data_IF_540672013861
#
_entry.id   IF_540672013861
#
_cell.length_a   1.000
_cell.length_b   1.000
_cell.length_c   1.000
_cell.angle_alpha   90.00
_cell.angle_beta   90.00
_cell.angle_gamma   90.00
#
_symmetry.space_group_name_H-M   'P 1'
#
loop_
_entity.id
_entity.type
_entity.pdbx_description
1 polymer ?
#
# COMPACT_ATOMS: atom_id res chain seq x y z
N UNK A 1 -29.70 -4.16 -43.82
CA UNK A 1 -30.10 -5.47 -43.06
C UNK A 1 -28.79 -4.76 -42.32
N UNK A 2 -29.40 -4.21 -40.60
CA UNK A 2 -28.44 -4.53 -40.05
C UNK A 2 -29.46 -4.49 -38.45
N UNK A 3 -28.82 -5.32 -38.11
CA UNK A 3 -30.01 -5.83 -37.00
C UNK A 3 -30.23 -5.59 -35.71
N UNK A 4 -31.08 -4.31 -34.95
CA UNK A 4 -31.05 -4.09 -33.66
C UNK A 4 -31.28 -5.55 -32.53
N UNK A 5 -30.22 -5.36 -31.80
CA UNK A 5 -30.22 -5.90 -30.79
C UNK A 5 -31.74 -5.44 -29.69
N UNK A 6 -32.90 -6.39 -29.68
CA UNK A 6 -33.48 -6.12 -28.36
C UNK A 6 -33.17 -6.78 -27.51
N UNK A 7 -33.22 -5.77 -25.89
CA UNK A 7 -33.29 -7.28 -24.89
C UNK A 7 -34.53 -6.36 -23.93
N UNK A 8 -35.21 -7.54 -23.75
CA UNK A 8 -36.46 -7.22 -23.48
C UNK A 8 -37.73 -6.79 -24.06
N UNK A 9 -37.87 -6.35 -25.30
CA UNK A 9 -38.74 -5.79 -25.69
C UNK A 9 -38.73 -4.17 -26.27
N UNK A 10 -37.41 -3.65 -25.84
CA UNK A 10 -37.01 -2.27 -25.70
C UNK A 10 -36.17 -1.71 -26.62
N UNK A 11 -36.12 -0.55 -27.55
CA UNK A 11 -35.22 -0.14 -28.34
C UNK A 11 -34.05 0.19 -27.53
N UNK A 12 -32.41 -0.30 -27.70
CA UNK A 12 -31.30 0.58 -27.37
C UNK A 12 -31.57 1.84 -28.14
N UNK A 13 -32.01 3.05 -27.30
CA UNK A 13 -31.60 3.98 -27.87
C UNK A 13 -30.17 4.50 -27.58
N UNK A 14 -29.30 5.17 -28.85
CA UNK A 14 -28.74 5.40 -29.21
C UNK A 14 -28.43 6.85 -27.90
N UNK A 15 -27.20 6.20 -26.84
CA UNK A 15 -27.12 7.74 -25.83
C UNK A 15 -26.94 8.94 -26.53
N UNK A 16 -28.06 9.73 -26.35
CA UNK A 16 -27.75 10.80 -26.54
C UNK A 16 -26.79 11.32 -26.01
N UNK A 17 -25.96 12.44 -26.99
CA UNK A 17 -24.52 13.10 -26.76
C UNK A 17 -24.48 14.29 -25.48
N UNK A 18 -26.21 14.80 -25.38
CA UNK A 18 -26.02 16.12 -24.68
C UNK A 18 -26.78 15.30 -23.23
N UNK A 19 -26.81 15.50 -22.28
CA UNK A 19 -26.71 15.45 -20.62
C UNK A 19 -26.02 14.30 -20.26
N UNK A 20 -24.63 13.66 -20.44
CA UNK A 20 -24.29 12.80 -19.25
C UNK A 20 -24.42 13.85 -18.42
N UNK A 21 -24.83 13.41 -17.33
CA UNK A 21 -25.26 14.12 -15.86
C UNK A 21 -23.65 14.39 -15.39
N UNK A 22 -23.21 15.58 -14.22
CA UNK A 22 -22.22 15.84 -14.36
C UNK A 22 -21.45 15.27 -12.84
N UNK A 23 -21.77 14.32 -12.38
CA UNK A 23 -21.28 13.50 -11.45
C UNK A 23 -22.36 11.80 -12.20
N UNK A 24 -21.23 11.29 -12.82
CA UNK A 24 -21.24 10.15 -13.48
C UNK A 24 -21.14 9.00 -12.07
N UNK A 25 -21.66 7.80 -11.72
CA UNK A 25 -21.16 7.11 -10.78
C UNK A 25 -21.18 5.36 -11.58
N UNK A 26 -20.06 4.54 -11.01
CA UNK A 26 -20.03 3.39 -11.50
C UNK A 26 -21.33 2.40 -11.59
N UNK A 27 -22.44 2.65 -10.71
CA UNK A 27 -23.54 2.27 -10.73
C UNK A 27 -24.69 2.65 -11.54
N UNK A 28 -24.52 3.91 -12.51
CA UNK A 28 -24.80 4.23 -13.73
C UNK A 28 -24.42 3.52 -15.14
N UNK A 29 -23.28 3.09 -14.93
CA UNK A 29 -22.39 2.37 -16.12
C UNK A 29 -22.39 1.26 -15.86
N UNK A 30 -22.82 0.26 -14.79
CA UNK A 30 -22.47 -0.97 -14.61
C UNK A 30 -23.15 -1.33 -13.52
N UNK A 31 -23.96 -2.33 -14.32
CA UNK A 31 -24.94 -3.24 -13.40
C UNK A 31 -24.29 -4.13 -12.33
N UNK A 32 -24.56 -4.37 -10.61
CA UNK A 32 -24.04 -5.12 -10.01
C UNK A 32 -25.37 -6.16 -9.56
N UNK A 33 -25.07 -7.68 -8.71
CA UNK A 33 -25.91 -8.20 -8.10
C UNK A 33 -26.28 -7.79 -7.01
N UNK A 34 -27.31 -7.78 -6.62
CA UNK A 34 -27.87 -7.56 -5.50
C UNK A 34 -27.08 -7.69 -4.20
N UNK A 35 -26.62 -8.95 -3.88
CA UNK A 35 -26.41 -9.33 -3.01
C UNK A 35 -24.62 -8.56 -2.79
N UNK A 36 -23.63 -8.22 -4.00
CA UNK A 36 -22.80 -7.43 -3.85
C UNK A 36 -23.37 -5.89 -3.38
N UNK A 37 -24.21 -5.21 -3.99
CA UNK A 37 -25.02 -4.06 -3.52
C UNK A 37 -25.44 -3.79 -2.01
N UNK A 38 -25.85 -5.23 -1.63
CA UNK A 38 -26.05 -5.31 0.22
C UNK A 38 -24.57 -5.26 0.72
N UNK A 39 -24.08 -6.22 0.20
CA UNK A 39 -22.60 -6.36 1.11
C UNK A 39 -21.72 -4.73 0.62
N UNK A 40 -22.02 -3.93 -0.49
CA UNK A 40 -21.48 -2.52 -0.31
C UNK A 40 -22.56 -1.54 0.63
N UNK A 41 -23.46 -1.73 1.03
CA UNK A 41 -23.89 -0.74 1.37
C UNK A 41 -24.16 -1.09 3.09
N UNK A 42 -23.66 -2.73 3.47
CA UNK A 42 -23.44 -3.18 4.93
C UNK A 42 -22.29 -3.21 5.65
N UNK A 43 -21.07 -3.10 4.44
CA UNK A 43 -19.14 -3.46 4.71
C UNK A 43 -18.88 -2.16 5.66
N UNK A 44 -18.17 -1.88 6.76
CA UNK A 44 -17.55 -1.18 7.50
C UNK A 44 -16.62 -1.02 6.15
N UNK A 45 -16.22 0.84 6.55
CA UNK A 45 -15.33 1.61 5.48
C UNK A 45 -13.80 1.04 6.38
N UNK A 46 -14.02 1.04 7.04
CA UNK A 46 -12.52 0.59 7.56
C UNK A 46 -11.78 -0.37 7.78
N UNK A 47 -12.58 -1.63 7.34
CA UNK A 47 -12.36 -2.83 6.59
C UNK A 47 -11.60 -2.87 5.62
N UNK A 48 -12.53 -1.97 4.44
CA UNK A 48 -11.86 -2.28 2.98
C UNK A 48 -10.11 -1.48 3.15
N UNK A 49 -10.38 -0.05 3.89
CA UNK A 49 -9.01 0.62 4.15
C UNK A 49 -8.23 -0.59 4.60
N UNK A 50 -8.13 -1.36 5.64
CA UNK A 50 -7.45 -2.13 6.17
C UNK A 50 -6.94 -3.52 5.27
N UNK A 51 -8.13 -4.09 4.36
CA UNK A 51 -7.81 -4.97 3.49
C UNK A 51 -6.86 -4.49 2.00
N UNK A 52 -7.54 -3.36 1.90
CA UNK A 52 -6.25 -2.94 1.08
C UNK A 52 -5.28 -2.63 1.17
N UNK A 53 -4.41 -2.00 2.55
CA UNK A 53 -3.52 -1.83 3.01
C UNK A 53 -2.45 -3.17 2.98
N UNK A 54 -3.28 -4.45 3.71
CA UNK A 54 -3.01 -5.46 3.81
C UNK A 54 -2.54 -6.34 2.16
N UNK A 55 -3.45 -5.89 1.27
CA UNK A 55 -3.32 -6.25 -0.25
C UNK A 55 -2.00 -5.66 -0.99
N UNK A 56 -2.26 -4.06 -0.42
CA UNK A 56 -0.64 -3.72 -1.10
C UNK A 56 0.52 -3.58 -0.42
N UNK A 57 0.28 -4.41 0.90
CA UNK A 57 1.36 -4.58 1.13
C UNK A 57 1.83 -6.26 0.69
N UNK A 58 1.41 -6.88 0.62
CA UNK A 58 1.25 -8.05 -0.29
C UNK A 58 1.93 -8.22 -1.52
N UNK A 59 1.19 -7.62 -2.40
CA UNK A 59 1.89 -7.32 -3.62
C UNK A 59 2.92 -6.78 -3.81
N UNK A 60 3.71 -5.72 -3.12
CA UNK A 60 4.66 -5.23 -3.27
C UNK A 60 6.06 -6.60 -2.38
N UNK A 61 5.63 -6.73 -1.75
CA UNK A 61 6.25 -8.07 -0.66
C UNK A 61 6.05 -9.20 -1.32
N UNK A 62 5.33 -9.43 -2.16
CA UNK A 62 5.28 -10.78 -3.04
C UNK A 62 6.33 -10.96 -4.48
N UNK A 63 5.90 -9.45 -5.07
CA UNK A 63 6.79 -9.44 -6.23
C UNK A 63 8.56 -9.23 -5.67
N UNK A 64 8.78 -8.48 -4.95
CA UNK A 64 10.21 -8.42 -4.45
C UNK A 64 10.79 -9.53 -3.73
N UNK A 65 10.05 -10.24 -2.67
CA UNK A 65 10.51 -11.39 -2.06
C UNK A 65 10.60 -12.33 -3.31
N UNK A 66 9.43 -13.10 -4.09
CA UNK A 66 9.92 -13.88 -5.08
C UNK A 66 10.91 -13.80 -5.69
N UNK A 67 11.13 -12.65 -6.51
CA UNK A 67 12.43 -12.21 -7.01
C UNK A 67 13.99 -12.39 -6.11
N UNK A 68 13.43 -12.18 -4.70
CA UNK A 68 14.88 -12.79 -4.10
C UNK A 68 15.18 -14.14 -3.69
N UNK A 69 13.93 -14.76 -3.83
CA UNK A 69 14.12 -16.59 -3.64
C UNK A 69 14.64 -16.85 -4.55
N UNK A 70 13.96 -15.96 -6.47
CA UNK A 70 14.56 -16.95 -7.47
C UNK A 70 16.40 -16.63 -7.58
N UNK A 71 16.68 -15.66 -6.93
CA UNK A 71 18.21 -14.90 -6.59
C UNK A 71 19.26 -15.95 -5.85
N UNK A 72 18.36 -16.44 -4.46
CA UNK A 72 18.85 -17.23 -3.68
C UNK A 72 19.38 -18.62 -4.35
N UNK A 73 17.74 -18.99 -4.61
CA UNK A 73 18.03 -20.22 -6.08
C UNK A 73 18.71 -20.46 -6.57
N UNK A 74 18.71 -19.54 -7.78
CA UNK A 74 19.61 -19.27 -8.80
C UNK A 74 21.15 -19.50 -8.19
N UNK A 75 21.54 -18.96 -7.27
CA UNK A 75 22.88 -18.56 -6.86
C UNK A 75 22.94 -20.33 -6.65
N UNK A 76 22.11 -20.78 -5.50
CA UNK A 76 22.70 -22.19 -5.12
C UNK A 76 22.70 -22.94 -6.23
N UNK A 77 21.84 -23.27 -7.18
CA UNK A 77 21.87 -23.64 -8.64
C UNK A 77 22.79 -23.87 -9.57
N UNK A 78 24.00 -22.86 -9.07
CA UNK A 78 24.85 -21.64 -9.95
C UNK A 78 24.48 -21.83 -11.31
N UNK A 79 22.80 -21.36 -12.07
CA UNK A 79 22.35 -21.19 -13.28
C UNK A 79 22.49 -19.78 -13.46
N UNK A 80 23.37 -19.41 -14.12
CA UNK A 80 23.92 -18.34 -15.15
C UNK A 80 22.24 -17.88 -15.59
N UNK A 81 22.19 -16.65 -15.24
CA UNK A 81 20.85 -15.69 -15.66
C UNK A 81 19.49 -15.92 -14.97
N UNK A 82 19.35 -16.57 -13.83
CA UNK A 82 18.69 -17.30 -13.01
C UNK A 82 18.88 -16.01 -11.65
N UNK A 83 18.04 -14.90 -11.62
CA UNK A 83 17.86 -13.86 -10.19
C UNK A 83 19.31 -13.31 -10.30
N UNK A 84 19.08 -11.53 -10.51
CA UNK A 84 19.78 -10.56 -10.37
C UNK A 84 19.32 -9.81 -9.39
N UNK A 85 20.40 -8.63 -8.68
CA UNK A 85 19.97 -7.71 -8.11
C UNK A 85 19.18 -6.68 -9.15
N UNK A 86 19.35 -6.75 -9.93
CA UNK A 86 18.60 -5.90 -10.94
C UNK A 86 17.61 -6.69 -11.12
N UNK A 87 17.01 -7.70 -10.74
CA UNK A 87 15.61 -8.34 -11.37
C UNK A 87 14.91 -7.63 -9.87
N UNK A 88 15.54 -8.31 -8.21
CA UNK A 88 15.52 -7.72 -7.22
C UNK A 88 14.84 -6.37 -7.56
N UNK A 89 15.44 -5.15 -7.56
CA UNK A 89 14.83 -3.92 -7.23
C UNK A 89 13.04 -3.65 -8.32
N UNK A 90 13.98 -4.14 -9.55
CA UNK A 90 12.64 -3.85 -10.98
C UNK A 90 11.44 -4.79 -9.79
N UNK A 91 11.02 -5.99 -9.45
CA UNK A 91 9.97 -6.39 -9.26
C UNK A 91 9.79 -5.72 -7.83
N UNK A 92 10.78 -5.33 -6.41
CA UNK A 92 10.18 -4.53 -5.91
C UNK A 92 9.31 -3.33 -6.27
N UNK A 93 10.10 -2.42 -7.34
CA UNK A 93 9.47 -1.54 -7.80
C UNK A 93 7.95 -1.31 -8.39
N UNK A 94 8.33 -2.26 -9.43
CA UNK A 94 6.64 -2.77 -10.17
C UNK A 94 5.49 -3.39 -9.19
N UNK A 95 6.29 -4.17 -7.94
CA UNK A 95 5.35 -4.21 -6.95
C UNK A 95 4.19 -3.24 -6.25
N UNK A 96 5.12 -2.21 -6.18
CA UNK A 96 4.91 -0.95 -5.50
C UNK A 96 4.48 -0.01 -6.42
N UNK A 97 4.40 -0.28 -7.84
CA UNK A 97 3.35 0.44 -8.57
C UNK A 97 1.92 -0.26 -9.14
N UNK A 98 1.52 -1.66 -8.35
CA UNK A 98 0.80 -2.45 -8.54
C UNK A 98 -0.27 -2.12 -7.23
N UNK A 99 0.40 -1.92 -6.09
CA UNK A 99 0.16 -2.14 -4.72
C UNK A 99 -0.50 -0.59 -5.09
N UNK A 100 0.15 0.56 -5.40
CA UNK A 100 -0.24 1.50 -5.35
C UNK A 100 -1.77 2.00 -6.41
N UNK A 101 -1.59 1.67 -7.45
CA UNK A 101 -2.60 1.50 -8.48
C UNK A 101 -3.67 0.89 -8.28
N UNK A 102 -3.43 -0.51 -7.47
CA UNK A 102 -4.74 -1.06 -7.10
C UNK A 102 -5.39 -1.14 -5.83
N UNK A 103 -4.78 -0.46 -4.65
CA UNK A 103 -5.04 -0.19 -3.71
C UNK A 103 -5.29 1.10 -2.87
N UNK A 104 -4.45 1.95 -3.44
CA UNK A 104 -4.60 3.43 -3.35
C UNK A 104 -5.62 4.12 -3.36
N UNK A 105 -6.79 3.88 -4.10
CA UNK A 105 -7.88 4.27 -4.14
C UNK A 105 -9.00 3.81 -2.83
N UNK A 106 -8.51 3.17 -2.15
CA UNK A 106 -9.34 2.88 -0.88
C UNK A 106 -8.86 3.23 0.21
N UNK A 107 -6.90 2.84 0.28
CA UNK A 107 -6.58 3.33 1.53
C UNK A 107 -6.28 4.69 1.72
N UNK A 108 -5.88 4.96 0.50
CA UNK A 108 -4.85 6.49 0.43
C UNK A 108 -3.36 5.69 0.25
N UNK A 109 -3.49 4.43 0.39
CA UNK A 109 -1.87 3.87 -0.38
C UNK A 109 -0.61 3.60 0.55
N UNK A 110 -0.72 4.10 1.65
CA UNK A 110 0.78 3.88 2.62
C UNK A 110 1.63 2.94 2.40
N UNK A 111 1.10 1.26 2.55
CA UNK A 111 1.42 0.11 2.77
C UNK A 111 2.77 0.19 3.62
N UNK A 112 2.92 1.43 4.47
CA UNK A 112 3.79 1.39 4.99
C UNK A 112 3.71 2.00 6.48
N UNK A 113 4.08 1.14 7.69
CA UNK A 113 3.86 2.25 9.34
C UNK A 113 5.02 3.66 9.20
N UNK A 114 5.51 3.84 8.68
CA UNK A 114 6.34 4.81 8.68
C UNK A 114 5.67 6.51 7.65
N UNK A 115 5.33 6.01 6.51
CA UNK A 115 4.31 6.21 5.53
C UNK A 115 2.74 7.00 6.68
N UNK A 116 2.30 5.94 7.28
CA UNK A 116 1.22 5.60 8.04
C UNK A 116 1.39 6.85 9.18
N UNK A 117 2.14 6.65 9.53
CA UNK A 117 2.24 7.47 10.80
C UNK A 117 3.20 9.19 10.39
N UNK A 118 3.71 9.49 9.25
CA UNK A 118 3.82 10.89 8.78
C UNK A 118 3.21 11.42 8.36
N UNK A 119 1.82 10.68 7.50
CA UNK A 119 0.24 11.14 7.06
C UNK A 119 -0.56 11.63 8.78
N UNK A 120 -0.52 11.21 9.71
CA UNK A 120 -0.70 11.23 10.45
C UNK A 120 -0.50 12.48 11.30
N UNK A 121 0.67 12.64 10.95
CA UNK A 121 1.46 14.10 11.52
C UNK A 121 1.29 15.15 10.80
N UNK A 122 1.54 14.97 9.56
CA UNK A 122 1.42 16.25 8.61
C UNK A 122 0.29 16.34 7.91
N UNK A 123 -0.78 15.49 7.58
CA UNK A 123 -1.57 15.50 6.38
C UNK A 123 -3.12 14.98 7.14
N UNK A 124 -3.28 14.89 8.29
CA UNK A 124 -4.37 15.16 8.95
C UNK A 124 -5.03 13.47 9.11
N UNK A 125 -4.28 12.30 8.62
CA UNK A 125 -4.94 11.06 8.73
C UNK A 125 -4.98 10.86 10.13
N UNK A 126 -6.40 10.10 10.62
CA UNK A 126 -6.93 9.83 11.80
C UNK A 126 -5.91 9.30 12.76
N UNK A 127 -4.91 9.15 13.93
CA UNK A 127 -4.36 8.62 14.73
C UNK A 127 -5.37 7.39 15.41
N UNK A 128 -6.58 7.14 15.00
CA UNK A 128 -7.46 5.99 15.92
C UNK A 128 -7.36 4.83 14.29
N UNK A 129 -6.97 5.01 12.79
CA UNK A 129 -6.79 4.12 12.36
C UNK A 129 -5.44 3.95 12.05
N UNK A 130 -4.30 4.79 12.49
CA UNK A 130 -2.86 4.09 12.64
C UNK A 130 -2.60 2.62 12.75
N UNK A 131 -2.83 2.26 14.01
CA UNK A 131 -2.27 1.04 14.66
C UNK A 131 -3.28 -0.10 13.39
N UNK A 132 -4.57 -0.04 13.13
CA UNK A 132 -5.49 -0.99 12.11
C UNK A 132 -4.38 -1.15 10.76
N UNK A 133 -3.72 0.27 10.28
CA UNK A 133 -3.32 -0.16 9.00
C UNK A 133 -1.49 -0.54 9.49
N UNK A 134 -1.12 -0.12 10.00
CA UNK A 134 -0.01 -1.05 10.56
C UNK A 134 0.18 -2.42 10.42
N UNK A 135 -1.11 -3.07 11.65
CA UNK A 135 -1.39 -4.37 11.65
C UNK A 135 -1.37 -5.32 10.34
N UNK A 136 -2.76 -4.11 9.71
CA UNK A 136 -3.05 -5.13 8.52
C UNK A 136 -1.45 -4.84 7.44
N UNK A 137 -0.83 -3.82 7.28
CA UNK A 137 0.20 -4.05 6.50
C UNK A 137 1.45 -5.05 7.12
N UNK A 138 1.76 -5.54 7.97
CA UNK A 138 2.37 -6.29 8.74
C UNK A 138 1.96 -7.45 8.15
N UNK A 139 0.62 -8.10 8.41
CA UNK A 139 -0.43 -8.98 7.90
C UNK A 139 0.04 -9.56 6.29
N UNK A 140 0.03 -8.67 5.59
CA UNK A 140 0.27 -8.49 4.23
C UNK A 140 1.20 -9.18 4.06
N UNK A 141 2.43 -8.54 4.69
CA UNK A 141 3.97 -8.77 3.96
C UNK A 141 4.53 -10.30 4.19
N UNK A 142 3.61 -10.90 5.98
CA UNK A 142 4.07 -11.92 6.63
C UNK A 142 3.03 -13.24 5.51
N UNK A 143 1.91 -12.86 5.20
CA UNK A 143 1.13 -13.68 4.69
C UNK A 143 2.03 -13.91 2.89
N UNK A 144 2.38 -12.67 1.92
CA UNK A 144 3.08 -12.96 1.09
C UNK A 144 4.43 -14.05 1.16
N UNK A 145 4.61 -13.71 1.79
CA UNK A 145 6.16 -14.75 2.96
C UNK A 145 5.61 -15.79 2.54
N UNK A 146 4.69 -16.32 3.42
CA UNK A 146 4.26 -17.85 2.89
C UNK A 146 4.19 -18.04 1.91
N UNK A 147 3.33 -17.51 1.47
CA UNK A 147 3.09 -18.27 0.35
C UNK A 147 4.09 -18.13 -0.78
N UNK A 148 5.32 -17.50 -0.79
CA UNK A 148 6.60 -18.02 -1.80
C UNK A 148 7.19 -18.72 -1.12
N UNK A 149 7.08 -18.79 0.18
CA UNK A 149 7.42 -20.37 1.10
C UNK A 149 7.03 -21.46 0.04
N UNK A 150 5.85 -21.55 0.40
CA UNK A 150 5.30 -22.95 -0.47
C UNK A 150 5.01 -22.74 -1.65
N UNK A 151 5.72 -21.62 -2.67
CA UNK A 151 5.95 -22.06 -4.08
C UNK A 151 7.58 -22.58 -3.95
N UNK A 152 8.21 -21.78 -3.54
CA UNK A 152 9.67 -22.45 -3.55
C UNK A 152 10.45 -23.48 -2.19
N UNK A 153 9.20 -24.16 -1.67
CA UNK A 153 9.43 -24.59 -0.38
C UNK A 153 10.57 -26.23 -0.95
N UNK A 154 9.81 -26.74 -2.27
CA UNK A 154 10.93 -27.91 -2.63
C UNK A 154 12.86 -27.73 -2.34
N UNK A 155 12.90 -26.43 -3.08
CA UNK A 155 14.28 -25.56 -3.71
C UNK A 155 14.74 -25.46 -2.45
N UNK A 156 14.06 -24.91 -1.15
CA UNK A 156 13.98 -24.49 -0.13
C UNK A 156 14.60 -25.67 0.91
N UNK A 157 13.93 -26.34 0.73
CA UNK A 157 14.64 -27.76 1.23
C UNK A 157 15.73 -28.64 0.59
N UNK A 158 16.13 -28.81 -0.81
CA UNK A 158 17.22 -29.15 -1.17
C UNK A 158 18.02 -28.32 -0.76
N UNK A 159 18.37 -27.07 -0.92
CA UNK A 159 19.36 -26.36 -0.60
C UNK A 159 19.41 -26.45 1.17
N UNK A 160 18.64 -26.50 2.12
CA UNK A 160 19.02 -26.41 3.28
C UNK A 160 19.31 -28.23 3.70
N UNK A 161 19.36 -28.98 3.12
CA UNK A 161 19.53 -30.00 2.98
C UNK A 161 21.37 -30.50 2.58
N UNK A 162 21.60 -29.84 1.72
CA UNK A 162 22.90 -29.54 1.62
C UNK A 162 23.95 -28.82 2.19
N UNK A 163 23.33 -27.61 2.69
CA UNK A 163 23.88 -27.20 3.65
C UNK A 163 24.41 -27.88 4.79
N UNK A 164 23.42 -28.74 5.64
CA UNK A 164 23.21 -29.23 6.53
C UNK A 164 24.46 -30.36 6.85
N UNK A 165 24.36 -31.03 5.51
CA UNK A 165 25.61 -32.21 5.19
C UNK A 165 26.73 -31.45 4.86
N UNK A 166 26.87 -29.92 4.35
CA UNK A 166 28.11 -29.41 4.28
C UNK A 166 28.62 -28.90 5.52
N UNK A 167 27.82 -29.06 6.87
CA UNK A 167 27.99 -28.52 8.08
C UNK A 167 27.90 -26.65 8.21
N UNK A 168 27.72 -26.25 7.31
CA UNK A 168 27.41 -25.02 6.57
C UNK A 168 25.79 -23.88 7.54
N UNK A 169 25.11 -25.03 8.04
CA UNK A 169 23.59 -24.80 8.98
C UNK A 169 23.63 -23.09 9.11
N UNK A 170 24.34 -22.79 9.71
CA UNK A 170 24.54 -20.83 9.94
C UNK A 170 24.16 -20.18 8.62
N UNK A 171 24.61 -20.27 7.44
CA UNK A 171 24.37 -19.86 5.71
C UNK A 171 22.60 -19.83 5.86
N UNK A 172 21.69 -20.45 6.77
CA UNK A 172 20.25 -20.45 6.16
C UNK A 172 20.18 -19.30 6.89
N UNK A 173 20.40 -19.02 8.12
CA UNK A 173 20.07 -17.87 8.34
C UNK A 173 21.05 -16.28 8.36
N UNK A 174 21.57 -16.26 7.27
CA UNK A 174 22.40 -15.17 6.32
C UNK A 174 21.72 -14.72 5.71
N UNK A 175 22.41 -13.01 4.94
CA UNK A 175 21.78 -12.52 3.81
C UNK A 175 21.83 -13.23 2.08
N UNK A 176 22.67 -14.04 2.27
CA UNK A 176 22.66 -15.35 0.97
C UNK A 176 21.61 -16.76 1.49
N UNK A 177 21.28 -16.80 2.70
CA UNK A 177 20.52 -18.15 3.55
C UNK A 177 19.03 -17.97 2.90
N UNK A 178 18.55 -19.33 3.17
CA UNK A 178 17.27 -19.70 2.42
C UNK A 178 16.35 -18.58 3.52
N UNK A 179 16.87 -18.01 4.60
CA UNK A 179 16.00 -17.46 5.36
C UNK A 179 15.62 -15.74 5.09
N UNK A 180 17.11 -15.59 4.11
CA UNK A 180 17.57 -14.30 3.85
C UNK A 180 16.85 -13.78 2.69
N UNK A 181 16.00 -14.81 1.86
CA UNK A 181 14.53 -14.66 1.17
C UNK A 181 13.91 -13.38 1.81
N UNK A 182 13.25 -13.98 2.95
CA UNK A 182 12.51 -13.33 3.92
C UNK A 182 12.79 -12.31 4.61
N UNK A 183 13.41 -12.65 5.87
CA UNK A 183 13.96 -11.35 6.53
C UNK A 183 15.24 -11.08 6.53
N UNK A 184 15.79 -9.53 6.98
CA UNK A 184 16.96 -9.27 6.50
C UNK A 184 17.89 -9.30 7.44
N UNK A 185 18.71 -10.13 7.15
CA UNK A 185 19.81 -10.21 8.13
C UNK A 185 21.44 -8.94 7.60
N UNK A 186 22.03 -8.85 9.02
CA UNK A 186 23.33 -8.31 8.32
C UNK A 186 24.38 -9.51 8.12
N UNK A 187 25.45 -8.71 7.23
CA UNK A 187 26.32 -9.65 7.03
C UNK A 187 27.38 -10.09 8.43
N UNK A 188 27.97 -11.07 8.30
CA UNK A 188 28.89 -11.26 9.77
C UNK A 188 29.58 -10.10 9.70
N UNK A 189 29.92 -9.62 11.03
CA UNK A 189 31.17 -8.49 11.37
C UNK A 189 30.45 -7.10 10.78
N UNK A 190 29.43 -7.17 10.07
CA UNK A 190 28.96 -5.46 9.67
C UNK A 190 29.15 -4.75 10.58
N UNK A 191 29.14 -3.38 10.31
CA UNK A 191 29.09 -1.90 11.28
C UNK A 191 27.73 -1.76 11.95
N UNK A 192 26.97 -1.82 12.51
CA UNK A 192 25.94 -1.27 13.01
C UNK A 192 25.14 -0.06 12.71
N UNK A 193 26.33 0.87 12.71
CA UNK A 193 26.41 2.40 12.51
C UNK A 193 26.21 2.47 10.75
N UNK A 194 26.58 2.17 10.37
CA UNK A 194 26.82 1.55 9.04
C UNK A 194 25.07 1.17 8.03
N UNK A 195 24.80 0.43 9.16
CA UNK A 195 23.85 0.13 8.16
C UNK A 195 22.33 0.57 9.15
N UNK A 196 22.81 1.25 9.99
CA UNK A 196 21.36 2.16 10.53
C UNK A 196 21.59 3.63 9.69
N UNK A 197 22.69 3.80 9.35
CA UNK A 197 23.14 5.16 8.56
C UNK A 197 22.68 4.80 7.10
N UNK A 198 22.93 3.43 6.30
CA UNK A 198 22.28 3.02 5.11
C UNK A 198 20.52 3.54 4.95
N UNK A 199 19.78 2.54 6.20
CA UNK A 199 18.60 2.38 6.50
C UNK A 199 18.15 4.11 6.80
N UNK A 200 18.43 4.52 7.29
CA UNK A 200 18.26 6.28 7.58
C UNK A 200 18.45 6.98 6.33
N UNK A 201 19.05 7.15 5.47
CA UNK A 201 19.64 8.02 4.64
C UNK A 201 18.42 7.50 3.41
N UNK A 202 18.54 6.07 3.30
CA UNK A 202 17.05 5.52 2.10
C UNK A 202 16.36 5.49 2.32
N UNK A 203 15.72 5.97 3.88
CA UNK A 203 14.57 5.98 3.88
C UNK A 203 14.08 7.92 3.90
N UNK A 204 15.17 8.43 4.43
CA UNK A 204 14.90 9.97 4.51
C UNK A 204 14.57 10.52 3.04
N UNK A 205 15.25 9.95 2.03
CA UNK A 205 15.13 9.91 0.32
C UNK A 205 14.08 9.48 -0.35
N UNK A 206 13.74 8.27 0.30
CA UNK A 206 12.65 8.04 -0.50
C UNK A 206 11.30 8.66 0.34
N UNK A 207 11.41 8.71 2.05
CA UNK A 207 10.47 9.89 2.25
C UNK A 207 10.41 10.89 1.52
N UNK A 208 11.13 11.50 1.15
CA UNK A 208 11.35 13.07 -0.31
C UNK A 208 10.71 12.90 -0.94
N UNK A 209 10.63 12.03 -2.10
CA UNK A 209 10.19 11.35 -2.77
C UNK A 209 8.76 11.49 -2.94
N UNK A 210 9.00 10.62 -1.84
CA UNK A 210 6.67 10.23 -1.26
C UNK A 210 6.13 11.42 -1.52
N UNK A 211 7.02 12.89 -0.37
CA UNK A 211 6.26 13.97 0.14
C UNK A 211 6.11 14.67 -1.46
N UNK A 212 7.83 15.02 -2.11
CA UNK A 212 7.45 15.64 -3.29
C UNK A 212 6.24 15.17 -4.16
N UNK A 213 6.15 13.89 -4.71
CA UNK A 213 5.16 13.23 -5.58
C UNK A 213 3.87 13.13 -5.35
N UNK A 214 3.36 13.61 -4.30
CA UNK A 214 2.10 13.74 -3.37
C UNK A 214 2.10 15.31 -3.67
N UNK A 215 2.79 16.11 -3.49
CA UNK A 215 2.07 17.52 -3.56
C UNK A 215 1.54 18.04 -4.62
N UNK A 216 0.52 18.52 -4.99
CA UNK A 216 -0.36 18.76 -5.37
C UNK A 216 0.07 19.76 -6.51
N UNK A 217 0.91 21.09 -6.24
CA UNK A 217 1.67 21.92 -6.90
C UNK A 217 2.73 21.48 -7.62
N UNK A 218 3.49 20.25 -7.67
CA UNK A 218 4.39 19.81 -8.42
C UNK A 218 3.72 19.42 -10.02
N UNK A 219 4.82 20.29 -10.82
CA UNK A 219 5.18 20.23 -12.33
C UNK A 219 5.18 19.15 -13.05
N UNK A 220 6.31 18.61 -12.32
CA UNK A 220 6.67 17.29 -13.14
C UNK A 220 6.04 16.12 -12.77
N UNK A 221 4.80 15.62 -11.94
CA UNK A 221 4.36 14.29 -11.74
C UNK A 221 2.88 14.57 -11.63
N UNK A 222 2.19 13.94 -12.41
CA UNK A 222 0.42 14.10 -12.21
C UNK A 222 0.38 13.14 -11.40
N UNK A 223 -0.90 12.84 -10.37
CA UNK A 223 -1.65 11.74 -9.51
C UNK A 223 -1.64 10.69 -10.57
N UNK A 224 -1.89 10.69 -11.44
CA UNK A 224 -1.52 9.13 -12.51
C UNK A 224 0.20 8.82 -12.59
N UNK A 225 0.53 9.31 -12.65
CA UNK A 225 2.04 9.08 -12.45
C UNK A 225 2.84 8.91 -11.12
N UNK A 226 2.21 9.12 -9.99
CA UNK A 226 2.67 8.95 -8.85
C UNK A 226 3.33 7.49 -8.46
N UNK A 227 2.24 6.73 -8.93
CA UNK A 227 2.36 5.07 -8.76
C UNK A 227 4.48 4.58 -9.09
N UNK A 228 4.39 5.33 -10.26
CA UNK A 228 5.81 4.83 -11.02
C UNK A 228 7.03 5.72 -10.40
N UNK A 229 7.08 7.17 -10.04
CA UNK A 229 7.75 7.78 -9.56
C UNK A 229 8.09 7.33 -8.51
N UNK A 230 7.03 6.60 -6.96
CA UNK A 230 7.72 6.02 -5.78
C UNK A 230 8.29 4.87 -6.14
N UNK A 231 7.98 3.74 -7.36
CA UNK A 231 8.56 2.75 -7.70
C UNK A 231 9.30 2.84 -8.26
N UNK A 232 10.13 3.54 -9.02
CA UNK A 232 11.61 3.57 -9.81
C UNK A 232 12.50 4.27 -8.28
N UNK A 233 11.90 5.04 -7.80
CA UNK A 233 12.48 5.85 -6.29
C UNK A 233 12.97 4.30 -5.40
N UNK A 234 11.80 3.51 -5.08
CA UNK A 234 12.69 2.87 -4.53
C UNK A 234 13.49 0.99 -5.19
N UNK A 235 12.97 0.94 -6.68
CA UNK A 235 14.01 0.35 -7.60
C UNK A 235 15.48 0.65 -7.31
N UNK A 236 15.75 2.02 -7.46
CA UNK A 236 17.33 2.82 -7.31
C UNK A 236 17.86 2.40 -6.24
N UNK A 237 16.82 2.86 -4.98
CA UNK A 237 17.57 2.57 -3.31
C UNK A 237 17.91 0.91 -3.48
N UNK A 238 17.16 -0.14 -3.94
CA UNK A 238 17.27 -1.47 -3.41
C UNK A 238 18.70 -1.79 -4.40
N UNK A 239 18.97 -1.20 -5.54
CA UNK A 239 19.95 -1.89 -6.21
C UNK A 239 21.31 -0.63 -5.76
N UNK A 240 21.10 0.06 -5.21
CA UNK A 240 22.53 1.27 -4.77
C UNK A 240 22.36 0.66 -3.49
N UNK A 241 21.74 0.35 -2.62
CA UNK A 241 21.91 0.07 -1.37
C UNK A 241 21.51 -1.12 -0.29
N UNK A 242 20.90 -2.36 -1.08
CA UNK A 242 20.68 -3.59 -0.84
C UNK A 242 22.03 -4.23 -0.04
N UNK A 243 23.08 -4.21 -0.57
CA UNK A 243 24.24 -4.66 -0.19
C UNK A 243 24.87 -4.41 0.96
N UNK A 244 24.30 -3.32 1.46
CA UNK A 244 24.91 -2.64 2.60
C UNK A 244 23.67 -3.19 3.82
N UNK A 245 23.11 -3.68 2.95
CA UNK A 245 21.40 -4.30 3.98
C UNK A 245 20.39 -3.24 4.28
N UNK A 246 18.68 -3.13 3.51
CA UNK A 246 17.75 -2.55 3.86
C UNK A 246 16.65 -3.08 3.64
N UNK A 247 15.87 -2.45 4.86
CA UNK A 247 14.62 -2.98 5.15
C UNK A 247 13.58 -2.08 4.09
N UNK A 248 14.00 -0.43 4.32
CA UNK A 248 13.13 0.49 3.65
C UNK A 248 11.47 0.48 4.49
N UNK A 249 10.66 -0.22 4.85
CA UNK A 249 9.51 -0.83 5.22
C UNK A 249 9.69 -1.43 6.80
N UNK A 250 9.20 -1.01 7.95
CA UNK A 250 8.68 -1.66 8.67
C UNK A 250 7.69 -2.86 8.46
N UNK A 251 6.74 -2.83 8.18
CA UNK A 251 5.88 -3.68 7.24
C UNK A 251 6.72 -5.35 6.88
N UNK A 252 7.16 -4.90 5.88
CA UNK A 252 8.12 -5.97 5.14
C UNK A 252 9.49 -6.36 5.95
N UNK A 253 9.86 -5.54 6.92
CA UNK A 253 10.76 -6.38 7.47
C UNK A 253 10.27 -7.37 8.68
N UNK A 254 9.33 -6.96 9.62
CA UNK A 254 8.61 -7.39 10.20
C UNK A 254 7.60 -8.61 10.37
N UNK A 255 6.92 -8.60 8.91
CA UNK A 255 6.09 -9.36 8.36
C UNK A 255 7.07 -11.19 7.66
N UNK A 256 8.39 -10.29 7.27
CA UNK A 256 9.30 -11.33 7.06
C UNK A 256 9.89 -12.10 7.69
N UNK A 257 10.12 -11.57 8.96
CA UNK A 257 10.40 -12.21 10.45
C UNK A 257 9.65 -13.33 10.77
N UNK A 258 8.33 -12.65 10.71
CA UNK A 258 6.95 -13.37 11.51
C UNK A 258 7.44 -14.43 10.20
N UNK A 259 7.36 -14.34 9.54
CA UNK A 259 6.74 -15.75 8.49
C UNK A 259 8.72 -16.61 9.00
N UNK A 260 9.44 -15.90 9.10
CA UNK A 260 10.75 -16.89 9.38
C UNK A 260 10.57 -17.29 10.94
N UNK A 261 10.08 -17.06 11.67
CA UNK A 261 9.58 -17.43 13.45
C UNK A 261 8.37 -18.50 13.10
N UNK A 262 7.63 -18.30 12.11
CA UNK A 262 6.74 -19.67 11.23
C UNK A 262 7.42 -20.71 10.99
N UNK A 263 8.36 -20.13 10.13
CA UNK A 263 9.05 -21.60 9.45
C UNK A 263 9.86 -22.45 10.03
N UNK A 264 10.84 -21.51 11.07
CA UNK A 264 12.39 -21.80 11.28
C UNK A 264 12.13 -22.06 13.27
N UNK A 265 11.16 -21.48 13.24
CA UNK A 265 10.69 -21.67 15.01
C UNK A 265 11.71 -20.50 16.07
N UNK A 266 11.72 -20.36 16.88
CA UNK A 266 12.06 -18.99 17.64
C UNK A 266 13.74 -18.38 17.56
N UNK A 267 14.14 -19.64 17.38
CA UNK A 267 15.62 -19.56 17.52
C UNK A 267 16.63 -18.70 16.02
N UNK A 268 15.40 -18.63 15.11
CA UNK A 268 15.40 -18.01 13.65
C UNK A 268 15.78 -16.25 13.98
N UNK A 269 15.23 -16.15 15.02
CA UNK A 269 15.23 -14.46 15.34
C UNK A 269 16.82 -13.67 15.33
N UNK A 270 17.08 -12.56 14.38
CA UNK A 270 18.08 -12.23 14.40
C UNK A 270 18.49 -11.17 15.48
N UNK A 271 18.50 -11.49 16.87
CA UNK A 271 18.50 -10.73 17.86
C UNK A 271 18.21 -9.16 17.77
N UNK A 272 18.75 -8.43 18.09
CA UNK A 272 19.06 -6.55 18.45
C UNK A 272 18.73 -6.38 17.43
N UNK A 273 19.22 -7.11 15.90
CA UNK A 273 19.33 -5.98 14.92
C UNK A 273 17.71 -6.08 14.23
N UNK A 274 16.80 -6.97 14.74
CA UNK A 274 15.73 -6.78 14.35
C UNK A 274 15.25 -5.70 14.87
N UNK A 275 15.03 -4.76 15.42
CA UNK A 275 14.63 -3.74 16.26
C UNK A 275 15.00 -1.89 15.46
N UNK A 276 16.49 -2.57 15.25
CA UNK A 276 16.90 -1.02 14.82
C UNK A 276 16.99 -0.94 12.95
N UNK A 277 16.72 -2.07 12.46
CA UNK A 277 16.25 -1.99 10.97
C UNK A 277 14.56 -2.15 10.93
N UNK A 278 13.95 -2.55 11.73
CA UNK A 278 12.49 -2.73 11.36
C UNK A 278 12.05 -1.02 11.71
N UNK A 279 12.98 -0.35 12.35
CA UNK A 279 12.39 0.71 12.99
C UNK A 279 12.81 2.33 12.69
N UNK A 280 14.12 2.11 12.32
CA UNK A 280 14.46 3.13 12.28
C UNK A 280 14.22 4.29 10.27
N UNK A 281 13.43 3.60 9.77
CA UNK A 281 12.60 3.86 8.54
C UNK A 281 11.65 4.89 9.32
N UNK A 282 10.87 4.66 10.56
CA UNK A 282 9.56 5.95 11.13
C UNK A 282 10.53 7.13 11.17
N UNK A 283 11.33 7.27 12.14
CA UNK A 283 11.76 8.49 12.80
C UNK A 283 12.64 9.38 11.22
N UNK A 284 13.00 8.15 10.35
CA UNK A 284 14.01 8.91 8.82
C UNK A 284 12.51 9.25 8.10
N UNK A 285 11.45 9.08 7.71
CA UNK A 285 10.09 9.65 7.28
C UNK A 285 9.72 10.58 7.99
N UNK A 286 9.42 10.94 8.92
CA UNK A 286 9.02 11.94 9.49
C UNK A 286 9.79 12.80 9.38
N UNK A 287 11.05 12.88 9.47
CA UNK A 287 12.31 13.69 9.20
C UNK A 287 12.13 14.30 8.29
N UNK A 288 11.81 13.56 6.90
CA UNK A 288 11.92 13.96 5.30
C UNK A 288 10.47 14.55 5.32
N UNK A 289 9.24 14.13 5.93
CA UNK A 289 8.39 15.08 5.63
C UNK A 289 8.72 16.23 6.17
N UNK A 290 9.14 16.57 7.71
CA UNK A 290 8.79 17.73 7.74
C UNK A 290 10.75 18.27 7.27
N UNK A 291 11.33 18.30 6.92
CA UNK A 291 11.87 18.45 6.20
C UNK A 291 11.52 19.34 4.42
N UNK A 292 10.91 18.69 3.87
CA UNK A 292 9.69 18.89 3.18
C UNK A 292 8.69 19.75 3.55
N UNK A 293 8.08 19.87 4.50
CA UNK A 293 6.83 20.52 5.04
C UNK A 293 7.59 22.02 4.99
N UNK A 294 8.94 22.34 5.38
CA UNK A 294 9.51 23.27 6.05
C UNK A 294 10.55 24.14 5.24
N UNK A 295 11.36 23.49 4.34
CA UNK A 295 11.70 23.82 3.38
C UNK A 295 11.64 23.85 1.82
N UNK A 296 10.21 22.67 1.08
CA UNK A 296 10.15 22.15 -0.10
C UNK A 296 8.91 23.04 -0.39
N UNK A 297 7.58 22.63 0.74
CA UNK A 297 6.40 22.72 0.50
C UNK A 297 6.20 24.52 0.49
N UNK A 298 5.20 24.76 -0.04
CA UNK A 298 4.68 26.38 0.07
C UNK A 298 3.48 26.78 -0.74
N UNK A 299 2.45 27.13 0.68
CA UNK A 299 1.02 27.36 0.88
C UNK A 299 0.72 28.29 -0.80
N UNK A 300 1.69 29.15 -1.56
CA UNK A 300 1.44 30.22 -2.53
C UNK A 300 1.17 29.47 -3.89
N UNK A 301 1.83 28.23 -4.06
CA UNK A 301 1.72 27.46 -4.92
C UNK A 301 0.30 26.84 -5.32
N UNK A 302 0.81 27.31 -7.07
CA UNK A 302 -0.77 27.13 -8.02
C UNK A 302 -1.04 25.60 -7.83
N UNK A 303 -2.41 25.00 -7.61
CA UNK A 303 -2.12 23.60 -7.82
C UNK A 303 -2.72 23.08 -9.75
N UNK A 304 -1.53 22.05 -9.51
CA UNK A 304 -1.60 21.66 -11.38
C UNK A 304 -3.11 21.24 -11.36
N UNK A 305 -3.72 21.33 -12.67
CA UNK A 305 -4.94 20.81 -13.23
C UNK A 305 -5.03 19.38 -13.10
N UNK A 306 -4.37 18.54 -13.37
CA UNK A 306 -4.46 17.07 -13.18
C UNK A 306 -4.35 17.11 -12.08
N UNK A 307 -4.37 17.66 -10.83
CA UNK A 307 -4.27 17.48 -9.30
C UNK A 307 -5.47 18.08 -8.77
N UNK A 308 -5.97 19.21 -9.50
CA UNK A 308 -7.49 20.05 -9.29
C UNK A 308 -8.88 19.30 -9.79
N UNK A 309 -8.36 18.30 -10.45
CA UNK A 309 -9.77 17.53 -11.56
C UNK A 309 -10.12 16.47 -10.05
N UNK A 310 -8.81 15.71 -9.90
CA UNK A 310 -8.15 14.60 -8.44
C UNK A 310 -9.32 15.08 -7.57
N UNK A 311 -9.15 16.03 -6.84
CA UNK A 311 -9.58 17.36 -5.67
C UNK A 311 -11.33 16.71 -6.23
N UNK A 312 -11.60 17.62 -7.14
CA UNK A 312 -13.16 17.83 -7.72
C UNK A 312 -14.07 16.30 -7.79
N UNK A 313 -13.04 15.17 -8.17
CA UNK A 313 -13.80 13.82 -8.19
C UNK A 313 -14.05 13.36 -6.63
N UNK A 314 -12.82 13.69 -5.40
CA UNK A 314 -13.04 13.53 -4.31
C UNK A 314 -13.81 14.60 -3.89
N UNK A 315 -14.31 15.07 -3.83
CA UNK A 315 -15.17 16.47 -3.46
C UNK A 315 -16.83 15.99 -3.81
N UNK A 316 -17.01 15.41 -5.25
CA UNK A 316 -18.36 15.28 -6.10
C UNK A 316 -18.79 13.77 -5.37
N UNK A 317 -17.40 12.64 -4.91
CA UNK A 317 -17.79 11.57 -4.03
C UNK A 317 -18.61 11.72 -3.11
N UNK A 318 -17.57 12.58 -1.68
CA UNK A 318 -18.25 12.58 -0.64
C UNK A 318 -19.57 13.75 -0.59
N UNK A 319 -19.52 14.61 -1.51
CA UNK A 319 -21.19 15.00 -0.91
C UNK A 319 -22.24 14.20 -1.65
N UNK A 320 -22.11 13.25 -2.42
CA UNK A 320 -22.78 12.25 -2.90
C UNK A 320 -23.28 11.16 -2.02
N UNK A 321 -21.82 10.66 -0.83
CA UNK A 321 -22.67 9.79 0.24
C UNK A 321 -23.01 10.69 1.06
N UNK A 322 -23.31 12.14 1.55
CA UNK A 322 -23.48 12.91 2.00
C UNK A 322 -25.38 12.85 1.92
N UNK A 323 -25.53 13.11 0.51
CA UNK A 323 -26.86 13.11 0.25
C UNK A 323 -27.34 11.92 0.07
N UNK A 324 -26.95 10.39 0.27
CA UNK A 324 -27.78 9.45 0.25
C UNK A 324 -27.66 8.98 1.89
N UNK A 325 -26.56 9.44 2.19
CA UNK A 325 -26.83 9.27 4.24
C UNK A 325 -28.00 9.67 4.80
N UNK A 326 -28.32 11.11 4.26
CA UNK A 326 -29.68 12.26 4.52
C UNK A 326 -30.79 11.46 3.82
N UNK A 327 -31.11 11.02 3.18
CA UNK A 327 -32.15 9.49 2.17
C UNK A 327 -32.46 8.79 3.18
N UNK A 328 -31.39 8.47 3.26
CA UNK A 328 -31.28 6.92 4.24
C UNK A 328 -32.23 7.36 5.79
N UNK A 329 -31.81 8.29 6.50
CA UNK A 329 -32.25 8.95 7.27
C UNK A 329 -33.58 9.52 7.43
N UNK A 330 -34.09 10.29 6.04
CA UNK A 330 -34.92 10.79 5.97
C UNK A 330 -36.02 9.64 5.45
N UNK A 331 -35.61 9.01 5.14
CA UNK A 331 -36.62 7.38 4.87
C UNK A 331 -36.94 6.73 6.07
N UNK A 332 -36.03 6.65 6.96
CA UNK A 332 -36.02 6.33 8.54
C UNK A 332 -37.07 6.87 9.82
N UNK A 333 -37.06 8.66 8.86
CA UNK A 333 -38.67 8.93 9.63
C UNK A 333 -39.56 8.17 9.56
N UNK A 334 -40.59 8.54 10.41
CA UNK A 334 -42.10 7.97 10.03
C UNK A 334 -42.43 8.87 9.98
N UNK A 335 -43.74 9.34 9.07
CA UNK A 335 -44.61 10.11 8.38
C UNK A 335 -44.79 10.74 10.30
N UNK A 336 -44.75 10.54 10.93
CA UNK A 336 -45.20 11.35 12.73
C UNK A 336 -44.24 12.28 13.06
N UNK A 337 -42.66 11.56 12.76
CA UNK A 337 -41.69 12.53 12.63
C UNK A 337 -40.97 13.46 12.70
N UNK A 338 -42.34 13.56 11.39
CA UNK A 338 -41.89 14.84 10.14
C UNK A 338 -43.26 15.87 10.57
N UNK A 339 -44.62 15.24 10.50
CA UNK A 339 -45.34 16.12 11.15
C UNK A 339 -44.93 16.76 12.58
N UNK A 340 -44.32 16.09 13.67
CA UNK A 340 -43.91 17.19 14.76
C UNK A 340 -43.05 18.25 14.54
N UNK A 341 -41.70 17.83 13.47
CA UNK A 341 -41.43 19.10 13.11
C UNK A 341 -41.90 20.15 12.82
N UNK A 342 -42.97 19.68 11.56
CA UNK A 342 -43.33 20.86 11.12
C UNK A 342 -44.36 21.39 12.01
N UNK A 343 -45.15 20.96 13.19
CA UNK A 343 -45.80 21.60 14.21
C UNK A 343 -45.00 22.18 15.03
N UNK A 344 -43.90 22.01 15.13
CA UNK A 344 -42.98 23.34 16.04
C UNK A 344 -42.49 24.12 15.43
N UNK A 345 -41.92 24.19 14.12
CA UNK A 345 -42.00 25.38 13.16
C UNK A 345 -43.15 26.42 13.11
N UNK A 346 -44.30 25.98 12.63
CA UNK A 346 -45.21 26.82 13.04
C UNK A 346 -45.86 27.10 14.53
N UNK A 347 -45.03 27.04 15.74
CA UNK A 347 -45.29 27.12 16.79
C UNK A 347 -43.80 28.08 17.51
N UNK A 348 -43.76 29.47 16.22
CA UNK A 348 -42.51 30.38 17.02
C UNK A 348 -43.65 31.09 16.89
N UNK A 349 -44.16 31.76 18.38
CA UNK A 349 -44.83 33.41 18.52
C UNK A 349 -44.02 34.11 18.26
N UNK A 350 -44.48 35.14 17.20
CA UNK A 350 -44.19 36.25 17.02
C UNK A 350 -43.89 37.14 18.67
N UNK A 351 -42.63 37.59 18.87
CA UNK A 351 -42.09 38.23 20.61
C UNK A 351 -40.79 38.98 20.21
#
# INVERSE_FOLDING_TARGET
MSEEKYRGGEPIHPVNSRSVPANLHIVDLVSKPAWLHNWERLRPIWLLECMAEATGAFMYTYAGVGATAAFIVGGFAKEEGIGALLNIGLAYGLGIVFAITVCGMTSGGHFSPSVTIAFALFRGFSWRKVPGYILSQIFGAFLACLIVYGQYRQQILEIEESLMAAKLESVIFSPQGTAGIFAIYPNAGQNLGNVLMNEFFVCFFLGLVIWGVIDPSNIFVTPSSIPFVVGLAYTALIWGYVPVTLAANAARDLGGRFAVLAIWGTSSWPGRYAAISALTNIPATILAALFYELFLADSSRVVVKAAREVVANADAHREHKAYKYNLEINRRRTPEDSAEVAHNEHVKPMA
#
